data_IF_635334103943
#
_entry.id   IF_635334103943
#
_cell.length_a   1.000
_cell.length_b   1.000
_cell.length_c   1.000
_cell.angle_alpha   90.00
_cell.angle_beta   90.00
_cell.angle_gamma   90.00
#
_symmetry.space_group_name_H-M   'P 1'
#
loop_
_entity.id
_entity.type
_entity.pdbx_description
1 polymer ?
#
# COMPACT_ATOMS: atom_id res chain seq x y z
N UNK A 1 -6.97 15.74 -7.70
CA UNK A 1 -6.27 16.76 -6.85
C UNK A 1 -6.02 15.87 -5.55
N UNK A 2 -4.93 15.28 -5.17
CA UNK A 2 -4.78 14.63 -3.73
C UNK A 2 -5.24 15.69 -2.69
N UNK A 3 -6.00 14.83 -1.64
CA UNK A 3 -6.37 16.16 -0.64
C UNK A 3 -5.77 15.50 0.51
N UNK A 4 -4.36 16.78 0.27
CA UNK A 4 -3.14 16.56 1.14
C UNK A 4 -3.57 16.64 2.83
N UNK A 5 -5.08 17.35 3.25
CA UNK A 5 -5.27 17.78 4.58
C UNK A 5 -5.99 16.20 5.05
N UNK A 6 -7.25 15.93 4.12
CA UNK A 6 -7.36 14.36 4.56
C UNK A 6 -6.54 13.21 4.65
N UNK A 7 -5.20 13.39 3.45
CA UNK A 7 -4.13 12.09 3.75
C UNK A 7 -3.35 12.43 5.67
N UNK A 8 -3.30 13.82 5.63
CA UNK A 8 -2.80 14.22 6.70
C UNK A 8 -3.27 13.39 8.56
N UNK A 9 -4.45 13.67 8.13
CA UNK A 9 -5.85 13.23 9.06
C UNK A 9 -5.46 11.61 9.20
N UNK A 10 -5.23 11.11 7.68
CA UNK A 10 -5.68 9.69 7.77
C UNK A 10 -3.93 9.27 8.41
N UNK A 11 -3.17 9.62 8.31
CA UNK A 11 -1.75 9.12 8.84
C UNK A 11 -1.21 9.55 9.94
N UNK A 12 -2.13 10.30 10.98
CA UNK A 12 -1.90 11.48 11.97
C UNK A 12 -2.12 9.74 12.99
N UNK A 13 -0.42 9.58 13.97
CA UNK A 13 -0.20 8.80 15.25
C UNK A 13 -0.64 8.86 16.10
N UNK A 14 -1.28 9.84 16.38
CA UNK A 14 -1.56 10.59 17.85
C UNK A 14 -3.08 9.37 18.49
N UNK A 15 -3.60 9.06 17.90
CA UNK A 15 -5.23 8.35 18.07
C UNK A 15 -4.48 6.58 17.68
N UNK A 16 -3.24 6.16 17.23
CA UNK A 16 -3.11 4.84 16.83
C UNK A 16 -2.15 4.12 18.25
N UNK A 17 -3.08 3.17 18.61
CA UNK A 17 -1.67 2.17 19.57
C UNK A 17 -0.90 1.13 18.94
N UNK A 18 0.21 2.36 17.97
CA UNK A 18 1.68 1.87 17.92
C UNK A 18 2.43 1.92 18.38
N UNK A 19 3.42 1.66 18.06
CA UNK A 19 5.26 1.10 18.55
C UNK A 19 5.83 2.53 18.19
N UNK A 20 6.95 3.24 19.00
CA UNK A 20 8.02 4.29 18.59
C UNK A 20 8.18 4.52 17.20
N UNK A 21 8.53 3.39 16.66
CA UNK A 21 9.02 3.58 15.22
C UNK A 21 7.83 3.86 14.14
N UNK A 22 6.95 3.03 14.21
CA UNK A 22 5.68 3.20 13.41
C UNK A 22 5.33 4.41 13.41
N UNK A 23 5.07 5.17 14.60
CA UNK A 23 4.46 6.04 14.70
C UNK A 23 5.47 7.57 14.58
N UNK A 24 7.04 7.29 14.45
CA UNK A 24 7.94 8.44 13.63
C UNK A 24 7.67 8.11 12.78
N UNK A 25 7.67 7.15 11.97
CA UNK A 25 7.43 6.89 9.98
C UNK A 25 6.28 7.92 9.80
N UNK A 26 5.28 7.32 10.26
CA UNK A 26 3.75 8.40 9.98
C UNK A 26 4.15 9.64 10.04
N UNK A 27 4.41 10.12 11.65
CA UNK A 27 4.91 11.31 11.49
C UNK A 27 5.88 12.14 10.63
N UNK A 28 6.51 11.62 10.01
CA UNK A 28 7.56 11.73 8.62
C UNK A 28 7.09 12.29 7.63
N UNK A 29 5.81 10.87 7.27
CA UNK A 29 5.57 11.28 6.37
C UNK A 29 4.40 12.07 6.20
N UNK A 30 3.86 12.83 7.40
CA UNK A 30 2.57 13.74 7.67
C UNK A 30 3.24 14.93 7.45
N UNK A 31 4.76 15.04 8.00
CA UNK A 31 5.32 16.44 7.38
C UNK A 31 5.55 16.73 5.91
N UNK A 32 5.34 15.67 4.85
CA UNK A 32 5.93 15.64 3.69
C UNK A 32 4.96 17.04 3.24
N UNK A 33 5.38 18.27 2.67
CA UNK A 33 4.68 19.47 2.13
C UNK A 33 4.03 19.35 1.04
N UNK A 34 4.78 18.44 -0.04
CA UNK A 34 3.70 18.20 -1.32
C UNK A 34 3.73 16.80 -1.68
N UNK A 35 3.31 15.83 -1.58
CA UNK A 35 3.25 14.41 -2.30
C UNK A 35 3.52 14.23 -4.34
N UNK A 36 3.45 15.37 -4.57
CA UNK A 36 4.00 15.74 -5.75
C UNK A 36 5.57 15.62 -5.92
N UNK A 37 5.87 16.49 -4.64
CA UNK A 37 8.01 16.64 -4.94
C UNK A 37 8.08 15.66 -4.21
N UNK A 38 7.38 14.48 -3.30
CA UNK A 38 8.07 13.17 -2.94
C UNK A 38 8.77 12.04 -4.51
N UNK A 39 10.15 11.82 -4.28
CA UNK A 39 10.47 11.35 -5.04
C UNK A 39 10.15 9.86 -4.95
N UNK A 40 9.00 9.21 -6.60
CA UNK A 40 8.72 8.47 -6.88
C UNK A 40 7.69 8.29 -5.61
N UNK A 41 6.62 9.16 -5.08
CA UNK A 41 5.61 8.61 -4.36
C UNK A 41 5.46 7.54 -3.42
N UNK A 42 6.84 7.27 -2.84
CA UNK A 42 7.16 6.28 -1.99
C UNK A 42 6.86 6.54 -0.18
N UNK A 43 6.40 7.70 -0.30
CA UNK A 43 5.79 8.66 0.79
C UNK A 43 3.70 8.00 0.77
N UNK A 44 3.65 7.99 -0.44
CA UNK A 44 2.31 7.76 -0.24
C UNK A 44 2.18 6.23 0.21
N UNK A 45 3.02 5.32 -1.06
CA UNK A 45 3.42 3.79 -0.92
C UNK A 45 3.02 3.33 0.90
N UNK A 46 4.16 3.86 1.31
CA UNK A 46 4.36 3.67 3.07
C UNK A 46 3.11 4.24 3.92
N UNK A 47 3.04 5.73 3.39
CA UNK A 47 1.52 5.77 4.34
C UNK A 47 0.68 4.89 4.35
N UNK A 48 0.05 4.42 3.05
CA UNK A 48 -1.48 2.91 2.66
C UNK A 48 -1.10 2.49 3.19
N UNK A 49 0.29 1.31 2.70
CA UNK A 49 0.77 -0.29 3.87
C UNK A 49 0.82 0.17 5.72
N UNK A 50 0.79 1.42 5.79
CA UNK A 50 0.82 1.59 7.66
C UNK A 50 -0.51 1.31 8.27
N UNK A 51 -1.48 2.19 7.30
CA UNK A 51 -2.64 2.42 7.44
C UNK A 51 -3.58 1.17 7.41
N UNK A 52 -3.26 0.83 6.61
CA UNK A 52 -4.00 -0.53 6.02
C UNK A 52 -3.65 -1.93 7.47
N UNK A 53 -1.93 -1.82 7.49
CA UNK A 53 -1.92 -2.44 8.69
C UNK A 53 -2.29 -1.99 10.06
N UNK A 54 -2.44 -0.96 10.64
CA UNK A 54 -1.93 -0.62 11.93
C UNK A 54 -3.33 0.26 12.44
N UNK A 55 -4.16 0.52 11.19
CA UNK A 55 -4.73 1.66 11.67
C UNK A 55 -6.87 1.50 11.14
N UNK A 56 -6.26 0.36 10.70
CA UNK A 56 -7.88 -0.33 10.25
C UNK A 56 -8.78 0.44 9.40
N UNK A 57 -9.72 -0.32 9.08
CA UNK A 57 -11.24 0.02 8.04
C UNK A 57 -11.09 1.00 8.07
N UNK A 58 -11.93 2.04 8.72
CA UNK A 58 -12.09 3.43 8.59
C UNK A 58 -11.18 4.39 7.98
N UNK A 59 -9.68 4.30 8.54
CA UNK A 59 -9.19 4.94 8.30
C UNK A 59 -8.47 4.80 6.90
N UNK A 60 -8.18 3.38 6.70
CA UNK A 60 -8.08 2.95 5.33
C UNK A 60 -8.72 3.56 4.46
N UNK A 61 -10.41 3.67 4.52
CA UNK A 61 -10.98 4.14 3.51
C UNK A 61 -10.99 5.70 3.81
N UNK A 62 -10.48 6.67 4.67
CA UNK A 62 -10.67 8.17 4.32
C UNK A 62 -9.29 8.11 3.33
N UNK A 63 -8.32 7.29 4.38
CA UNK A 63 -6.98 7.68 2.81
C UNK A 63 -7.38 7.14 1.61
N UNK A 64 -8.14 6.08 1.40
CA UNK A 64 -8.49 5.70 -0.09
C UNK A 64 -8.98 6.82 -0.62
N UNK A 65 -10.34 7.80 0.06
CA UNK A 65 -11.01 8.83 -0.33
C UNK A 65 -10.31 9.83 -0.78
N UNK A 66 -9.37 10.48 -0.02
CA UNK A 66 -8.38 11.18 -0.02
C UNK A 66 -7.43 11.34 -1.19
N UNK A 67 -7.43 9.93 -1.84
CA UNK A 67 -6.69 9.44 -3.34
C UNK A 67 -7.58 9.26 -4.35
N UNK A 68 -8.74 9.20 -4.11
CA UNK A 68 -9.51 8.93 -5.72
C UNK A 68 -9.47 8.83 -6.89
N UNK A 69 -8.98 10.63 -6.53
CA UNK A 69 -9.45 11.42 -7.70
C UNK A 69 -7.52 11.79 -8.27
N UNK A 70 -7.42 10.99 -9.47
CA UNK A 70 -5.94 11.32 -9.93
C UNK A 70 -6.18 12.91 -9.99
N UNK A 71 -4.45 13.00 -9.48
CA UNK A 71 -4.40 14.38 -10.07
C UNK A 71 -3.46 14.76 -11.24
N UNK A 72 -3.86 15.70 -11.76
CA UNK A 72 -3.26 15.58 -13.29
C UNK A 72 -2.09 16.16 -13.35
N UNK A 73 -1.71 17.08 -12.37
CA UNK A 73 -0.27 18.09 -12.45
C UNK A 73 0.60 17.40 -12.01
N UNK A 74 0.30 16.02 -11.35
CA UNK A 74 1.07 15.00 -11.15
C UNK A 74 2.20 14.07 -12.50
N UNK A 75 3.34 13.95 -12.00
CA UNK A 75 4.01 13.42 -13.25
C UNK A 75 3.29 11.58 -13.11
N UNK A 76 3.76 11.29 -14.86
CA UNK A 76 3.00 9.66 -14.53
C UNK A 76 3.50 8.49 -13.69
N UNK A 77 4.85 8.53 -13.06
CA UNK A 77 5.04 7.90 -11.84
C UNK A 77 4.36 7.87 -10.90
N UNK A 78 4.45 9.43 -10.44
CA UNK A 78 3.53 9.78 -9.23
C UNK A 78 2.15 9.67 -8.99
N UNK A 79 1.40 9.69 -10.38
CA UNK A 79 -0.15 9.15 -10.20
C UNK A 79 -0.01 7.63 -10.03
N UNK A 80 0.79 7.10 -10.55
CA UNK A 80 0.78 5.25 -10.33
C UNK A 80 1.05 5.37 -9.03
N UNK A 81 1.76 5.33 -8.66
CA UNK A 81 1.86 5.70 -6.92
C UNK A 81 0.82 5.84 -6.45
N UNK A 82 -0.20 7.11 -6.65
CA UNK A 82 -1.50 7.31 -6.15
C UNK A 82 -2.14 6.50 -6.29
N UNK A 83 -2.34 6.02 -7.13
CA UNK A 83 -3.69 4.70 -7.54
C UNK A 83 -3.19 3.59 -6.84
N UNK A 84 -2.09 3.03 -6.61
CA UNK A 84 -1.18 1.86 -5.84
C UNK A 84 -1.64 2.31 -4.66
N UNK A 85 -1.44 3.44 -4.02
CA UNK A 85 -2.02 3.83 -2.37
C UNK A 85 -3.23 3.51 -2.27
N UNK A 86 -4.50 4.11 -3.21
CA UNK A 86 -5.25 4.61 -3.37
C UNK A 86 -6.24 2.79 -2.98
N UNK A 87 -5.61 1.99 -4.01
CA UNK A 87 -5.99 0.53 -4.34
C UNK A 87 -5.81 -0.26 -2.91
N UNK A 88 -4.70 0.13 -2.57
CA UNK A 88 -4.33 -0.42 -0.75
C UNK A 88 -5.04 0.09 0.01
N UNK A 89 -5.80 1.58 0.33
CA UNK A 89 -6.70 1.97 1.41
C UNK A 89 -8.22 0.80 0.79
N UNK A 90 -8.28 1.33 -0.34
CA UNK A 90 -9.42 0.27 -0.74
C UNK A 90 -9.95 -1.25 -0.23
N UNK A 91 -8.65 -1.84 -0.94
CA UNK A 91 -8.56 -3.27 -0.69
C UNK A 91 -8.63 -3.67 1.09
N UNK A 92 -7.62 -2.59 1.83
CA UNK A 92 -7.80 -2.96 3.34
C UNK A 92 -9.39 -3.02 4.21
N UNK A 93 -10.06 -1.55 3.70
CA UNK A 93 -11.25 -1.55 3.87
C UNK A 93 -12.48 -2.06 3.19
N UNK A 94 -11.94 -3.09 2.38
CA UNK A 94 -13.48 -3.71 1.77
C UNK A 94 -13.15 -5.07 1.36
N UNK A 95 -12.00 -5.85 1.92
CA UNK A 95 -11.11 -7.05 1.96
C UNK A 95 -12.34 -7.78 2.16
N UNK A 96 -12.28 -9.42 1.58
CA UNK A 96 -13.67 -9.97 2.14
C UNK A 96 -15.15 -9.46 1.41
N UNK A 97 -15.18 -8.19 0.95
CA UNK A 97 -16.44 -8.25 0.35
C UNK A 97 -15.94 -8.66 -1.48
N UNK A 98 -17.38 -8.43 -2.13
CA UNK A 98 -16.66 -8.41 -3.40
C UNK A 98 -16.17 -7.47 -3.88
N UNK A 99 -14.98 -7.16 -4.55
CA UNK A 99 -14.63 -6.59 -5.22
C UNK A 99 -15.71 -5.16 -6.42
N UNK A 100 -15.24 -4.06 -5.92
CA UNK A 100 -15.67 -3.29 -6.97
C UNK A 100 -16.18 -3.43 -8.98
N UNK A 101 -17.15 -3.57 -9.29
CA UNK A 101 -16.39 -3.43 -10.94
C UNK A 101 -15.61 -2.89 -11.27
N UNK A 102 -15.27 -2.95 -12.67
CA UNK A 102 -14.17 -2.20 -13.31
C UNK A 102 -14.84 -0.87 -13.54
N UNK A 103 -16.04 -0.78 -13.61
CA UNK A 103 -16.10 1.04 -13.93
C UNK A 103 -16.45 1.49 -12.91
N UNK A 104 -16.55 0.97 -11.75
CA UNK A 104 -16.56 1.71 -10.16
C UNK A 104 -15.18 2.19 -9.72
N UNK A 105 -14.28 1.04 -10.23
CA UNK A 105 -12.93 1.77 -9.39
C UNK A 105 -11.97 1.80 -10.59
N UNK A 106 -12.37 1.96 -11.71
CA UNK A 106 -11.98 3.04 -12.91
C UNK A 106 -12.75 4.11 -13.57
N UNK A 107 -13.45 4.86 -12.47
CA UNK A 107 -13.62 6.33 -12.53
C UNK A 107 -12.77 7.25 -12.54
N UNK A 108 -12.34 7.89 -13.38
CA UNK A 108 -11.35 8.26 -13.42
C UNK A 108 -9.88 8.24 -13.67
N UNK A 109 -10.06 6.94 -14.34
CA UNK A 109 -8.61 6.13 -14.53
C UNK A 109 -9.02 5.59 -15.97
N UNK A 110 -7.87 6.27 -16.75
CA UNK A 110 -7.41 5.54 -18.36
C UNK A 110 -6.56 4.92 -18.25
N UNK A 111 -7.84 3.25 -17.96
CA UNK A 111 -7.07 2.07 -17.74
C UNK A 111 -5.94 1.60 -19.61
N UNK A 112 -5.29 1.91 -19.37
CA UNK A 112 -4.23 0.88 -20.32
C UNK A 112 -3.69 0.01 -19.44
N UNK A 113 -4.33 -0.98 -19.17
CA UNK A 113 -4.13 -2.56 -18.08
C UNK A 113 -2.50 -2.74 -17.73
N UNK A 114 -2.24 -1.98 -16.44
CA UNK A 114 -0.82 -1.93 -16.40
C UNK A 114 -0.38 -3.10 -15.68
N UNK A 115 -1.23 -4.14 -15.29
CA UNK A 115 -0.83 -4.99 -14.60
C UNK A 115 -0.46 -6.26 -15.53
N UNK A 116 -1.16 -6.14 -16.89
CA UNK A 116 -0.66 -7.20 -17.81
C UNK A 116 1.01 -7.55 -18.68
N UNK A 117 1.07 -6.42 -18.62
CA UNK A 117 2.48 -6.57 -19.16
C UNK A 117 3.74 -5.90 -18.34
N UNK A 118 3.51 -6.45 -17.25
CA UNK A 118 4.76 -6.44 -15.94
C UNK A 118 5.15 -7.41 -15.77
N UNK A 119 6.45 -7.46 -16.62
CA UNK A 119 7.41 -8.78 -16.49
C UNK A 119 8.29 -8.21 -14.94
N UNK A 120 7.66 -7.59 -14.41
CA UNK A 120 8.66 -6.44 -13.45
C UNK A 120 8.30 -6.35 -12.24
N UNK A 121 7.39 -7.88 -11.40
CA UNK A 121 7.21 -7.75 -10.09
C UNK A 121 7.20 -9.28 -9.35
N UNK A 122 8.26 -9.68 -8.45
CA UNK A 122 8.98 -9.03 -7.27
C UNK A 122 9.51 -10.09 -6.57
N UNK A 123 10.70 -9.55 -6.09
CA UNK A 123 11.44 -10.75 -5.28
C UNK A 123 10.77 -11.86 -3.86
N UNK A 124 9.70 -11.55 -3.62
CA UNK A 124 9.03 -12.29 -2.73
C UNK A 124 7.63 -12.62 -2.63
N UNK A 125 7.20 -12.58 -3.89
CA UNK A 125 5.80 -13.30 -4.44
C UNK A 125 6.09 -14.63 -4.77
N UNK A 126 5.34 -15.79 -4.39
CA UNK A 126 5.54 -16.97 -4.56
C UNK A 126 6.69 -17.77 -4.31
N UNK A 127 7.78 -17.14 -3.32
CA UNK A 127 8.91 -17.67 -2.79
C UNK A 127 8.78 -18.46 -1.54
N UNK A 128 9.26 -19.95 -1.60
CA UNK A 128 9.19 -20.92 -0.34
C UNK A 128 9.66 -20.52 1.11
N UNK A 129 9.47 -20.70 2.24
CA UNK A 129 9.93 -20.45 3.15
C UNK A 129 11.91 -20.73 3.14
N UNK A 130 12.19 -21.49 2.56
CA UNK A 130 13.67 -21.96 2.09
C UNK A 130 14.29 -20.77 1.83
N UNK A 131 13.53 -20.43 0.53
CA UNK A 131 14.32 -19.35 -0.31
C UNK A 131 14.07 -17.87 0.35
N UNK A 132 13.73 -17.97 1.27
CA UNK A 132 13.41 -16.82 2.12
C UNK A 132 14.92 -16.71 3.23
N UNK A 133 14.89 -17.56 3.94
CA UNK A 133 15.79 -17.80 5.04
C UNK A 133 17.36 -17.45 4.17
N UNK A 134 17.62 -17.24 3.36
CA UNK A 134 19.07 -16.38 2.78
C UNK A 134 18.67 -14.85 2.73
N UNK A 135 17.79 -14.49 2.99
CA UNK A 135 17.30 -12.63 3.28
C UNK A 135 17.72 -12.33 4.69
N UNK A 136 18.06 -13.66 5.33
CA UNK A 136 17.80 -13.51 6.83
C UNK A 136 18.90 -12.70 6.92
N UNK A 137 20.04 -12.69 6.10
CA UNK A 137 21.88 -12.27 6.05
C UNK A 137 21.85 -10.99 6.16
N UNK A 138 21.14 -9.82 5.63
CA UNK A 138 21.04 -8.40 5.56
C UNK A 138 20.59 -7.67 6.72
N UNK A 139 21.27 -7.40 7.32
CA UNK A 139 21.37 -6.33 8.33
C UNK A 139 20.19 -5.84 8.46
N UNK A 140 19.27 -6.18 9.59
CA UNK A 140 17.88 -5.92 9.94
C UNK A 140 17.61 -4.39 10.37
N UNK A 141 18.02 -3.49 9.63
CA UNK A 141 17.09 -2.05 8.93
C UNK A 141 16.76 -2.11 7.91
N UNK A 142 15.40 -2.21 7.84
CA UNK A 142 15.00 -1.84 6.85
C UNK A 142 14.57 -3.19 5.65
N UNK A 143 13.34 -3.34 4.84
CA UNK A 143 12.57 -2.13 4.34
C UNK A 143 11.37 -2.13 4.21
N UNK A 144 10.54 -1.24 4.91
CA UNK A 144 9.23 -1.25 4.73
C UNK A 144 8.97 -0.89 3.60
N UNK A 145 9.82 -0.21 2.47
CA UNK A 145 8.88 0.29 1.42
C UNK A 145 9.20 -0.86 0.04
N UNK A 146 9.74 -2.56 0.56
CA UNK A 146 9.46 -3.68 -0.14
C UNK A 146 7.69 -4.01 0.00
N UNK A 147 7.66 -4.21 0.90
CA UNK A 147 6.89 -5.05 2.15
C UNK A 147 5.46 -4.25 1.33
N UNK A 148 5.47 -2.76 1.46
CA UNK A 148 4.56 -1.50 1.26
C UNK A 148 3.93 -1.37 -0.27
N UNK A 149 5.29 -2.24 -1.16
CA UNK A 149 5.23 -1.78 -2.39
C UNK A 149 4.34 -3.39 -2.78
N UNK A 150 4.48 -4.05 -2.18
CA UNK A 150 4.35 -5.99 -2.24
C UNK A 150 2.59 -5.64 -2.50
N UNK A 151 2.64 -5.17 -1.04
CA UNK A 151 0.99 -4.82 -0.62
C UNK A 151 0.39 -4.29 -1.72
N UNK A 152 0.73 -3.14 -2.67
CA UNK A 152 0.02 -2.23 -3.51
C UNK A 152 -0.05 -2.95 -4.26
N UNK A 153 0.93 -3.68 -4.87
CA UNK A 153 0.16 -4.67 -6.22
C UNK A 153 -0.64 -5.28 -5.64
N UNK A 154 -0.15 -6.28 -4.54
CA UNK A 154 -1.71 -7.12 -4.35
C UNK A 154 -2.99 -6.69 -4.32
N UNK A 155 -2.92 -5.81 -3.63
CA UNK A 155 -4.16 -4.51 -3.31
C UNK A 155 -4.53 -4.35 -4.90
N UNK A 156 -3.60 -3.64 -5.68
CA UNK A 156 -4.20 -3.27 -7.06
C UNK A 156 -4.65 -4.28 -7.88
N UNK A 157 -4.26 -5.32 -7.62
CA UNK A 157 -4.87 -6.80 -7.89
C UNK A 157 -5.92 -7.10 -8.34
N UNK A 158 -6.28 -6.89 -6.35
CA UNK A 158 -7.56 -7.04 -5.87
C UNK A 158 -8.92 -6.34 -6.52
N UNK A 159 -8.22 -5.25 -6.64
CA UNK A 159 -9.03 -3.87 -6.97
C UNK A 159 -9.27 -4.81 -8.61
N UNK A 160 -9.12 -5.07 -9.34
CA UNK A 160 -8.85 -5.49 -10.78
C UNK A 160 -9.44 -6.69 -10.89
N UNK A 161 -10.41 -7.30 -9.38
CA UNK A 161 -10.50 -9.03 -9.45
C UNK A 161 -9.93 -10.00 -9.58
N UNK A 162 -8.63 -9.65 -9.78
CA UNK A 162 -7.57 -10.99 -9.98
C UNK A 162 -7.62 -11.31 -11.28
N UNK A 163 -6.96 -12.79 -11.21
CA UNK A 163 -6.69 -13.47 -12.63
C UNK A 163 -7.31 -14.96 -12.36
N UNK A 164 -7.15 -15.90 -13.47
CA UNK A 164 -7.02 -17.26 -13.31
C UNK A 164 -5.44 -17.85 -12.68
N UNK A 165 -4.69 -17.09 -12.33
CA UNK A 165 -3.12 -17.53 -11.99
C UNK A 165 -3.07 -16.64 -10.48
N UNK A 166 -3.93 -15.35 -10.70
CA UNK A 166 -3.90 -14.55 -9.00
C UNK A 166 -5.19 -14.76 -8.69
N UNK A 167 -6.16 -15.41 -8.07
CA UNK A 167 -7.80 -15.39 -7.79
C UNK A 167 -7.67 -14.33 -6.35
N UNK A 168 -8.42 -13.46 -6.26
CA UNK A 168 -9.05 -13.39 -5.14
C UNK A 168 -8.56 -13.82 -4.42
N UNK A 169 -9.01 -14.72 -3.53
CA UNK A 169 -8.14 -15.69 -2.18
C UNK A 169 -6.81 -15.66 -2.22
N UNK A 170 -5.92 -16.03 -3.26
CA UNK A 170 -4.85 -16.12 -3.00
C UNK A 170 -4.07 -14.34 -2.89
N UNK A 171 -4.71 -13.70 -3.63
CA UNK A 171 -4.26 -12.40 -3.40
C UNK A 171 -4.47 -11.89 -1.98
N UNK A 172 -5.86 -12.16 -0.97
CA UNK A 172 -5.95 -11.70 -0.08
C UNK A 172 -4.92 -12.73 1.29
N UNK A 173 -4.53 -14.14 0.94
CA UNK A 173 -3.83 -14.78 1.42
C UNK A 173 -2.40 -13.88 1.60
N UNK A 174 -1.53 -13.67 0.41
CA UNK A 174 -0.60 -12.99 0.50
C UNK A 174 -0.34 -11.76 0.74
N UNK A 175 -1.28 -11.01 0.22
CA UNK A 175 -1.42 -9.72 1.44
C UNK A 175 -1.13 -9.61 2.81
N UNK A 176 -1.94 -10.76 3.03
CA UNK A 176 -2.29 -10.94 4.93
C UNK A 176 -0.49 -11.45 5.54
N UNK A 177 -0.18 -11.99 4.68
CA UNK A 177 1.33 -12.78 5.14
C UNK A 177 2.62 -11.57 4.65
N UNK A 178 2.13 -10.81 3.93
CA UNK A 178 3.05 -9.09 3.91
C UNK A 178 2.45 -7.92 4.90
N UNK A 179 1.58 -8.00 5.41
CA UNK A 179 1.11 -7.64 6.53
C UNK A 179 1.37 -8.27 7.85
N UNK A 180 1.65 -9.16 7.83
CA UNK A 180 2.06 -9.86 9.44
C UNK A 180 3.83 -9.47 9.01
N UNK A 181 4.30 -9.44 7.54
CA UNK A 181 6.06 -9.67 7.89
C UNK A 181 6.38 -7.83 8.11
N UNK A 182 5.38 -6.57 7.76
CA UNK A 182 5.15 -5.60 8.37
C UNK A 182 4.90 -5.34 9.58
N UNK A 183 4.02 -6.27 10.69
CA UNK A 183 4.34 -6.33 11.89
C UNK A 183 5.23 -6.87 12.50
N UNK A 184 6.06 -7.53 11.48
CA UNK A 184 7.08 -8.15 12.72
C UNK A 184 8.49 -7.75 11.92
N UNK A 185 8.45 -6.72 11.53
CA UNK A 185 9.53 -5.52 10.94
C UNK A 185 10.54 -4.95 12.23
N UNK A 186 11.65 -5.59 12.35
CA UNK A 186 11.93 -5.28 13.69
C UNK A 186 12.50 -3.17 14.26
N UNK A 187 12.26 -3.20 15.63
CA UNK A 187 12.07 -2.01 15.74
C UNK A 187 10.14 -1.23 15.33
N UNK A 188 9.54 -2.00 14.28
CA UNK A 188 8.28 -2.06 14.48
C UNK A 188 7.72 -2.51 15.51
N UNK A 189 7.77 -3.66 15.50
CA UNK A 189 7.25 -4.34 16.69
C UNK A 189 8.04 -5.42 17.60
N UNK A 190 8.71 -4.48 18.96
CA UNK A 190 9.00 -5.10 20.39
C UNK A 190 9.11 -3.76 21.32
N UNK A 191 8.83 -4.61 22.16
CA UNK A 191 8.98 -4.06 23.73
C UNK A 191 10.12 -3.62 24.01
#
# INVERSE_FOLDING_TARGET
MIDVAMVRKAVDPSSLSVKKPVAAELQRIMRVKSFASDRGGAALIRASALIAVFAGRERSRTLAEALRVPDQDLSHVQRGCQREAYATGCCASARGATPPTVEDRTLGWSVKQPLMDGLGLRHHIDRSPEERQLDEFMPVSGHLDLYASDMTILSTMWLFGGSEEWPVPRIEDEWNRNATAIRNLPGHLHD
#
